data_IF_225095548847
#
_entry.id   IF_225095548847
#
_cell.length_a   1.000
_cell.length_b   1.000
_cell.length_c   1.000
_cell.angle_alpha   90.00
_cell.angle_beta   90.00
_cell.angle_gamma   90.00
#
_symmetry.space_group_name_H-M   'P 1'
#
loop_
_entity.id
_entity.type
_entity.pdbx_description
1 polymer ?
#
# COMPACT_ATOMS: atom_id res chain seq x y z
N UNK A 1 -19.90 8.07 -10.13
CA UNK A 1 -18.71 6.64 -9.74
C UNK A 1 -19.08 5.37 -9.49
N UNK A 2 -19.44 4.42 -10.06
CA UNK A 2 -20.17 3.40 -9.52
C UNK A 2 -18.62 1.94 -9.87
N UNK A 3 -18.43 1.86 -8.12
CA UNK A 3 -17.48 0.93 -8.48
C UNK A 3 -17.99 -0.64 -8.40
N UNK A 4 -19.12 -1.00 -9.13
CA UNK A 4 -19.16 -2.27 -9.30
C UNK A 4 -17.89 -3.60 -8.63
N UNK A 5 -18.24 -3.93 -6.88
CA UNK A 5 -18.01 -5.31 -6.84
C UNK A 5 -18.80 -6.59 -7.05
N UNK A 6 -19.55 -6.01 -7.93
CA UNK A 6 -20.19 -7.40 -8.42
C UNK A 6 -19.87 -7.63 -9.91
N UNK A 7 -19.07 -8.97 -9.98
CA UNK A 7 -19.11 -10.34 -10.45
C UNK A 7 -18.17 -10.74 -10.70
N UNK A 8 -17.11 -10.47 -9.83
CA UNK A 8 -16.03 -11.43 -9.92
C UNK A 8 -15.47 -11.43 -8.57
N UNK A 9 -14.54 -12.19 -7.76
CA UNK A 9 -14.36 -12.95 -6.95
C UNK A 9 -13.40 -12.37 -6.71
N UNK A 10 -12.80 -11.01 -5.56
CA UNK A 10 -11.92 -10.61 -4.77
C UNK A 10 -10.15 -11.56 -5.34
N UNK A 11 -9.70 -10.52 -6.08
CA UNK A 11 -8.23 -11.31 -6.60
C UNK A 11 -7.39 -10.68 -5.86
N UNK A 12 -7.62 -10.05 -4.47
CA UNK A 12 -7.02 -8.91 -3.52
C UNK A 12 -6.17 -8.06 -4.47
N UNK A 13 -4.76 -7.80 -3.73
CA UNK A 13 -3.67 -6.82 -4.18
C UNK A 13 -2.62 -7.17 -3.79
N UNK A 14 -1.57 -6.91 -5.03
CA UNK A 14 -0.22 -6.76 -5.43
C UNK A 14 0.40 -5.87 -6.11
N UNK A 15 1.42 -5.73 -4.59
CA UNK A 15 2.34 -4.66 -4.37
C UNK A 15 3.71 -5.11 -5.38
N UNK A 16 4.53 -4.50 -6.56
CA UNK A 16 5.79 -4.91 -6.67
C UNK A 16 6.57 -3.94 -6.96
N UNK A 17 7.57 -4.30 -6.05
CA UNK A 17 8.81 -3.00 -6.44
C UNK A 17 9.88 -3.74 -6.85
N UNK A 18 10.14 -3.49 -8.13
CA UNK A 18 11.61 -3.76 -8.58
C UNK A 18 12.73 -2.86 -8.59
N UNK A 19 14.05 -2.72 -8.15
CA UNK A 19 14.71 -2.24 -8.61
C UNK A 19 16.20 -3.04 -8.94
N UNK A 20 17.58 -1.79 -9.28
CA UNK A 20 18.47 -2.68 -10.09
C UNK A 20 19.41 -3.73 -9.19
N UNK A 21 19.13 -4.17 -8.08
CA UNK A 21 19.59 -5.48 -6.95
C UNK A 21 19.06 -6.14 -6.58
N UNK A 22 17.30 -5.87 -7.00
CA UNK A 22 16.69 -7.05 -6.42
C UNK A 22 14.78 -6.59 -6.64
N UNK A 23 13.95 -7.34 -5.90
CA UNK A 23 13.07 -7.34 -6.17
C UNK A 23 11.90 -7.73 -4.77
N UNK A 24 10.71 -7.29 -4.34
CA UNK A 24 10.05 -7.24 -3.72
C UNK A 24 8.47 -7.22 -4.00
N UNK A 25 8.08 -8.04 -3.41
CA UNK A 25 6.49 -8.44 -3.60
C UNK A 25 5.63 -8.59 -2.02
N UNK A 26 4.95 -7.75 -2.36
CA UNK A 26 3.97 -8.18 -1.26
C UNK A 26 2.52 -8.76 -1.90
N UNK A 27 1.74 -9.50 -1.78
CA UNK A 27 0.42 -10.14 -2.44
C UNK A 27 0.03 -10.54 -1.12
N UNK A 28 -1.40 -9.28 -1.48
CA UNK A 28 -2.50 -10.19 -0.20
C UNK A 28 -4.06 -10.87 -0.94
N UNK A 29 -4.06 -12.11 -1.06
CA UNK A 29 -4.72 -12.98 -2.07
C UNK A 29 -6.30 -12.61 -1.66
N UNK A 30 -6.94 -12.24 0.00
CA UNK A 30 -8.09 -12.15 0.06
C UNK A 30 -8.71 -10.41 -0.26
N UNK A 31 -9.67 -10.06 0.13
CA UNK A 31 -10.38 -8.50 0.03
C UNK A 31 -9.62 -8.11 1.56
N UNK A 32 -9.21 -8.58 2.55
CA UNK A 32 -9.00 -8.47 3.68
C UNK A 32 -7.43 -8.65 4.19
N UNK A 33 -6.70 -7.84 4.45
CA UNK A 33 -5.56 -7.92 4.91
C UNK A 33 -4.69 -9.38 5.96
N UNK A 34 -4.26 -10.30 5.16
CA UNK A 34 -3.36 -11.16 6.57
C UNK A 34 -2.94 -10.63 7.80
N UNK A 35 -3.36 -11.43 8.81
CA UNK A 35 -2.56 -10.97 10.15
C UNK A 35 -1.21 -10.86 9.88
N UNK A 36 -0.20 -11.31 9.12
CA UNK A 36 1.25 -11.52 8.96
C UNK A 36 1.66 -11.55 7.60
N UNK A 37 0.73 -10.69 6.42
CA UNK A 37 1.28 -10.72 5.55
C UNK A 37 3.01 -11.23 4.85
N UNK A 38 2.75 -11.80 4.11
CA UNK A 38 4.41 -12.18 3.73
C UNK A 38 4.84 -11.53 2.33
N UNK A 39 5.86 -10.79 3.02
CA UNK A 39 6.60 -10.15 1.74
C UNK A 39 7.54 -11.15 1.40
N UNK A 40 7.59 -11.46 0.02
CA UNK A 40 9.15 -12.43 -0.96
C UNK A 40 9.51 -11.49 -1.73
N UNK A 41 10.97 -11.75 -1.33
CA UNK A 41 12.06 -10.41 -1.82
C UNK A 41 12.99 -11.58 -2.71
N UNK A 42 13.43 -10.97 -4.03
CA UNK A 42 14.94 -11.45 -4.35
C UNK A 42 16.04 -10.57 -4.47
N UNK A 43 16.99 -11.06 -4.30
CA UNK A 43 18.21 -10.20 -4.63
C UNK A 43 19.14 -10.90 -5.74
N UNK A 44 19.80 -10.23 -6.46
CA UNK A 44 20.57 -10.30 -7.54
C UNK A 44 20.19 -11.53 -8.52
N UNK A 45 18.85 -11.27 -8.45
CA UNK A 45 18.75 -13.10 -9.54
C UNK A 45 18.19 -14.25 -8.87
N UNK A 46 18.81 -14.22 -7.23
CA UNK A 46 17.89 -15.31 -6.21
C UNK A 46 17.03 -15.42 -6.01
N UNK A 47 16.32 -16.96 -6.62
CA UNK A 47 14.82 -17.41 -6.12
C UNK A 47 14.34 -16.54 -4.97
N UNK A 48 12.96 -16.09 -5.39
CA UNK A 48 12.10 -15.79 -4.30
C UNK A 48 12.07 -16.42 -3.19
N UNK A 49 12.38 -15.60 -1.93
CA UNK A 49 12.46 -16.10 -0.66
C UNK A 49 11.46 -15.33 0.19
N UNK A 50 10.93 -15.68 1.07
CA UNK A 50 10.40 -14.96 2.43
C UNK A 50 11.06 -13.83 2.98
N UNK A 51 10.84 -12.85 2.99
CA UNK A 51 11.56 -12.08 3.36
C UNK A 51 10.92 -11.61 4.86
N UNK A 52 11.64 -11.91 6.44
CA UNK A 52 11.71 -11.18 7.36
C UNK A 52 11.15 -9.77 7.77
N UNK A 53 9.74 -9.09 8.19
CA UNK A 53 9.43 -7.93 8.61
C UNK A 53 10.41 -7.63 9.52
N UNK A 54 10.67 -6.93 9.31
CA UNK A 54 11.75 -6.25 10.35
C UNK A 54 11.01 -5.63 11.31
N UNK A 55 11.33 -5.75 12.98
CA UNK A 55 10.77 -5.33 13.74
C UNK A 55 10.02 -3.83 14.03
N UNK A 56 10.88 -3.02 13.87
CA UNK A 56 10.76 -1.76 13.64
C UNK A 56 9.29 -1.63 12.94
N UNK A 57 9.41 -2.19 12.00
CA UNK A 57 7.62 -2.46 11.08
C UNK A 57 6.66 -3.12 11.52
N UNK A 58 6.68 -3.84 12.86
CA UNK A 58 5.90 -4.40 13.71
C UNK A 58 5.66 -3.54 15.00
N UNK A 59 5.21 -2.44 15.05
CA UNK A 59 5.00 -1.59 16.09
C UNK A 59 4.20 -1.66 17.42
N UNK A 60 3.02 -2.72 17.09
CA UNK A 60 1.79 -3.17 17.74
C UNK A 60 1.93 -4.57 17.71
N UNK A 61 1.71 -5.31 18.89
CA UNK A 61 1.36 -6.38 19.31
C UNK A 61 0.69 -6.77 20.04
N UNK A 62 -0.79 -6.59 19.78
CA UNK A 62 -2.07 -6.78 20.59
C UNK A 62 -2.77 -8.15 20.16
N UNK A 63 -3.50 -7.90 20.78
CA UNK A 63 -4.98 -9.37 20.66
C UNK A 63 -6.17 -8.73 19.75
N UNK A 64 -5.96 -7.16 19.27
CA UNK A 64 -6.70 -6.91 18.52
C UNK A 64 -6.97 -7.00 17.36
N UNK A 65 -8.34 -7.07 16.17
CA UNK A 65 -8.46 -7.26 14.98
C UNK A 65 -7.07 -6.85 14.21
N UNK A 66 -6.50 -7.90 13.45
CA UNK A 66 -5.39 -7.67 12.43
C UNK A 66 -5.90 -6.67 11.09
N UNK A 67 -6.98 -6.88 11.03
CA UNK A 67 -7.57 -6.35 9.53
C UNK A 67 -6.87 -4.62 10.02
N UNK A 68 -7.55 -4.33 11.12
CA UNK A 68 -7.30 -2.56 10.95
C UNK A 68 -5.85 -2.48 11.43
N UNK A 69 -4.85 -3.18 11.34
CA UNK A 69 -3.45 -3.36 11.59
C UNK A 69 -3.13 -1.75 10.81
N UNK A 70 -2.95 -0.94 9.43
CA UNK A 70 -2.59 -0.71 8.74
C UNK A 70 -3.47 1.05 9.15
N UNK A 71 -4.87 1.13 9.80
CA UNK A 71 -5.55 2.24 10.01
C UNK A 71 -5.28 2.89 11.77
N UNK A 72 -4.63 1.45 12.66
CA UNK A 72 -4.08 1.72 13.91
C UNK A 72 -2.55 2.96 13.07
N UNK A 73 -2.27 2.09 12.42
CA UNK A 73 -0.37 3.02 12.47
C UNK A 73 -0.65 4.18 11.90
N UNK A 74 -1.93 4.38 11.09
CA UNK A 74 -2.48 6.01 10.54
C UNK A 74 -2.51 6.48 11.62
N UNK A 75 -3.72 6.40 12.23
CA UNK A 75 -4.36 6.77 13.44
C UNK A 75 -3.07 7.33 14.76
N UNK A 76 -2.24 6.53 14.78
CA UNK A 76 -1.03 6.36 15.37
C UNK A 76 -0.22 7.59 15.13
N UNK A 77 0.17 7.39 14.15
CA UNK A 77 1.27 8.90 13.12
C UNK A 77 0.36 10.12 13.22
N UNK A 78 -0.88 9.89 12.96
CA UNK A 78 -1.57 11.42 12.94
C UNK A 78 -2.09 11.94 14.26
N UNK A 79 -1.85 11.10 15.74
CA UNK A 79 -1.66 12.09 16.99
C UNK A 79 -1.09 12.49 17.24
N UNK A 80 0.35 11.44 16.65
CA UNK A 80 1.85 12.14 16.97
C UNK A 80 2.39 13.28 16.34
N UNK A 81 1.66 13.61 14.99
CA UNK A 81 1.93 14.13 14.31
C UNK A 81 1.16 15.51 14.60
N UNK A 82 -0.23 15.84 15.69
CA UNK A 82 -0.58 17.11 16.06
C UNK A 82 -0.06 17.56 17.64
N UNK A 83 0.24 16.50 17.98
CA UNK A 83 1.54 16.89 19.42
C UNK A 83 2.74 17.15 19.15
N UNK A 84 3.55 16.82 17.80
CA UNK A 84 4.53 17.84 17.49
C UNK A 84 4.45 18.68 16.93
N UNK A 85 2.73 18.92 16.50
CA UNK A 85 2.66 20.68 15.01
C UNK A 85 3.51 19.86 13.68
N UNK A 86 3.48 18.65 13.23
CA UNK A 86 4.20 17.71 12.07
C UNK A 86 2.81 17.61 11.70
N UNK A 87 3.37 17.35 10.35
CA UNK A 87 2.04 16.72 9.59
C UNK A 87 2.95 15.80 8.78
N UNK A 88 2.36 14.47 9.46
CA UNK A 88 3.21 13.03 8.90
C UNK A 88 2.46 12.56 7.44
N UNK A 89 3.03 12.09 6.86
CA UNK A 89 2.29 10.82 5.66
C UNK A 89 1.31 9.87 6.07
N UNK A 90 0.20 9.92 5.24
CA UNK A 90 -0.04 10.60 4.18
C UNK A 90 -0.62 11.88 4.63
N UNK A 91 -0.52 12.86 4.04
CA UNK A 91 -0.85 14.34 4.21
C UNK A 91 -1.70 15.17 2.75
N UNK A 92 -2.13 16.11 2.74
CA UNK A 92 -2.87 16.99 1.94
C UNK A 92 -1.85 16.87 0.75
N UNK A 93 -1.20 17.22 0.69
CA UNK A 93 0.06 16.72 -0.35
C UNK A 93 -0.02 15.83 -0.87
N UNK A 94 0.32 14.65 0.18
CA UNK A 94 0.12 13.22 -0.68
C UNK A 94 -0.89 12.88 -0.91
N UNK A 95 -2.40 13.65 -0.50
CA UNK A 95 -3.79 13.33 -1.03
C UNK A 95 -3.56 13.80 -2.33
N UNK A 96 -3.54 15.09 -2.84
CA UNK A 96 -3.30 15.86 -3.49
C UNK A 96 -2.45 15.28 -5.01
N UNK A 97 -1.41 14.05 -4.84
CA UNK A 97 -0.87 13.79 -5.48
C UNK A 97 -1.03 12.60 -6.40
N UNK A 98 -2.26 11.73 -5.39
CA UNK A 98 -2.64 10.53 -5.30
C UNK A 98 -3.62 11.30 -6.39
N UNK A 99 -4.87 12.00 -5.79
CA UNK A 99 -5.85 12.72 -7.00
C UNK A 99 -5.33 13.40 -8.56
N UNK A 100 -4.69 14.02 -8.68
CA UNK A 100 -3.71 14.13 -9.89
C UNK A 100 -3.48 13.01 -10.20
N UNK A 101 -3.00 11.90 -10.14
CA UNK A 101 -2.73 10.48 -10.86
C UNK A 101 -3.92 10.18 -11.19
N UNK A 102 -4.86 9.81 -10.49
CA UNK A 102 -6.30 9.07 -10.53
C UNK A 102 -7.10 9.93 -11.61
N UNK A 103 -6.94 11.18 -11.99
CA UNK A 103 -7.48 12.28 -12.74
C UNK A 103 -6.94 11.93 -13.94
N UNK A 104 -5.63 12.29 -14.19
CA UNK A 104 -4.26 11.88 -15.21
C UNK A 104 -5.35 10.03 -16.00
N UNK A 105 -5.19 9.19 -15.21
CA UNK A 105 -5.63 7.82 -15.56
C UNK A 105 -6.78 8.20 -16.39
N UNK A 106 -8.35 8.75 -15.54
CA UNK A 106 -9.48 9.21 -16.47
C UNK A 106 -9.31 9.66 -17.74
N UNK A 107 -7.96 10.96 -18.00
CA UNK A 107 -8.28 11.63 -18.84
C UNK A 107 -7.28 10.82 -20.09
N UNK A 108 -6.38 10.05 -19.61
CA UNK A 108 -5.74 9.09 -20.46
C UNK A 108 -6.70 8.22 -21.37
N UNK A 109 -7.48 7.37 -19.96
CA UNK A 109 -8.69 6.92 -20.78
C UNK A 109 -10.18 7.07 -21.58
N UNK A 110 -9.65 8.59 -21.76
CA UNK A 110 -11.20 9.51 -22.40
C UNK A 110 -10.15 9.13 -23.76
N UNK A 111 -8.77 9.85 -23.65
CA UNK A 111 -8.17 10.31 -24.66
C UNK A 111 -7.41 9.30 -25.72
N UNK A 112 -7.31 8.68 -25.43
CA UNK A 112 -6.25 7.20 -25.62
C UNK A 112 -4.76 8.10 -25.50
N UNK A 113 -4.62 8.64 -25.37
CA UNK A 113 -2.71 9.79 -24.81
C UNK A 113 -2.94 9.56 -23.52
N UNK A 114 -0.90 9.26 -23.27
CA UNK A 114 -0.65 9.63 -22.22
C UNK A 114 -0.13 11.46 -22.12
N UNK A 115 -1.01 11.40 -20.51
CA UNK A 115 -1.22 12.54 -19.68
C UNK A 115 0.26 12.88 -19.12
N UNK A 116 0.76 14.16 -18.86
CA UNK A 116 2.12 14.46 -18.35
C UNK A 116 1.72 15.07 -17.23
N UNK A 117 1.97 14.83 -15.75
CA UNK A 117 2.21 15.15 -14.31
C UNK A 117 3.05 15.98 -14.49
#
# INVERSE_FOLDING_TARGET
MIASFAATPARGTKIVVMGDNGTLIAEQPGPNPEENGIVVASRGGAPLQPLQTPDQYLPLNDARDHRLMAFRMLVRDFTRGIEQGKSPAPNFTDGLRCQEVLDAVRQSSESGRTVNL
#
